data_IF_033030473634
#
_entry.id   IF_033030473634
#
_cell.length_a   1.000
_cell.length_b   1.000
_cell.length_c   1.000
_cell.angle_alpha   90.00
_cell.angle_beta   90.00
_cell.angle_gamma   90.00
#
_symmetry.space_group_name_H-M   'P 1'
#
loop_
_entity.id
_entity.type
_entity.pdbx_description
1 polymer ?
#
# COMPACT_ATOMS: atom_id res chain seq x y z
N UNK A 1 -1.62 -2.05 -5.67
CA UNK A 1 -1.60 -2.36 -7.06
C UNK A 1 -0.48 -1.21 -7.75
N UNK A 2 -0.83 0.33 -7.90
CA UNK A 2 -0.15 0.72 -8.17
C UNK A 2 1.26 1.51 -7.27
N UNK A 3 1.20 1.12 -6.21
CA UNK A 3 2.05 1.50 -5.15
C UNK A 3 3.79 1.08 -5.63
N UNK A 4 3.78 -0.19 -5.45
CA UNK A 4 5.40 -1.38 -5.69
C UNK A 4 5.50 -0.57 -7.05
N UNK A 5 5.26 -0.74 -7.98
CA UNK A 5 5.21 0.18 -9.32
C UNK A 5 5.69 1.23 -9.35
N UNK A 6 4.73 2.07 -8.55
CA UNK A 6 5.55 3.49 -8.39
C UNK A 6 6.84 3.64 -7.30
N UNK A 7 7.13 3.19 -6.47
CA UNK A 7 8.37 2.89 -6.75
C UNK A 7 9.71 2.16 -6.93
N UNK A 8 8.82 1.20 -7.83
CA UNK A 8 9.88 1.12 -9.22
C UNK A 8 10.63 2.29 -10.16
N UNK A 9 9.52 2.66 -10.35
CA UNK A 9 9.05 3.86 -11.53
C UNK A 9 10.62 4.91 -10.85
N UNK A 10 10.29 5.32 -9.57
CA UNK A 10 10.82 6.36 -9.25
C UNK A 10 12.19 6.01 -8.56
N UNK A 11 12.61 4.74 -8.34
CA UNK A 11 14.03 4.04 -7.52
C UNK A 11 14.71 4.75 -9.09
N UNK A 12 14.37 4.34 -10.13
CA UNK A 12 14.93 4.18 -11.89
C UNK A 12 15.60 5.57 -12.27
N UNK A 13 14.62 6.46 -11.46
CA UNK A 13 14.89 7.80 -12.24
C UNK A 13 16.07 8.97 -11.50
N UNK A 14 16.63 7.84 -10.38
CA UNK A 14 18.12 8.41 -9.59
C UNK A 14 17.81 9.45 -8.95
N UNK A 15 16.89 9.90 -8.12
CA UNK A 15 16.59 11.48 -7.41
C UNK A 15 16.97 10.46 -6.14
N UNK A 16 15.75 9.13 -5.96
CA UNK A 16 15.93 8.56 -4.26
C UNK A 16 15.78 7.03 -4.52
N UNK A 17 17.16 6.54 -3.57
CA UNK A 17 17.50 5.52 -3.24
C UNK A 17 16.36 5.15 -2.53
N UNK A 18 15.30 4.37 -2.48
CA UNK A 18 14.12 3.07 -1.68
C UNK A 18 15.11 2.91 -0.62
N UNK A 19 15.03 2.96 0.29
CA UNK A 19 15.88 1.57 1.02
C UNK A 19 15.28 0.63 1.11
N UNK A 20 16.24 -0.20 0.79
CA UNK A 20 15.60 -2.13 0.51
C UNK A 20 15.49 -2.48 2.15
N UNK A 21 14.00 -2.52 2.27
CA UNK A 21 13.47 -2.85 3.31
C UNK A 21 14.33 -4.19 3.79
N UNK A 22 15.32 -4.14 4.82
CA UNK A 22 16.03 -5.00 5.23
C UNK A 22 15.58 -6.37 6.12
N UNK A 23 16.14 -7.28 6.12
CA UNK A 23 15.96 -8.53 6.65
C UNK A 23 15.03 -8.90 7.86
N UNK A 24 15.23 -7.64 8.59
CA UNK A 24 14.60 -7.70 9.77
C UNK A 24 13.14 -7.11 9.39
N UNK A 25 12.81 -6.50 8.61
CA UNK A 25 11.28 -6.00 8.28
C UNK A 25 10.19 -6.92 7.73
N UNK A 26 11.07 -8.09 6.53
CA UNK A 26 10.41 -8.99 6.49
C UNK A 26 10.16 -9.90 7.73
N UNK A 27 10.86 -10.12 8.53
CA UNK A 27 10.76 -11.21 9.95
C UNK A 27 9.35 -10.22 10.96
N UNK A 28 9.28 -8.73 11.06
CA UNK A 28 8.48 -8.33 11.53
C UNK A 28 6.84 -8.29 11.02
N UNK A 29 6.98 -8.23 9.92
CA UNK A 29 5.78 -8.49 9.28
C UNK A 29 5.26 -9.49 9.23
N UNK A 30 6.15 -10.98 8.92
CA UNK A 30 5.74 -12.11 9.44
C UNK A 30 4.90 -12.59 10.57
N UNK A 31 5.73 -12.14 11.59
CA UNK A 31 5.65 -12.30 13.52
C UNK A 31 4.35 -11.17 13.09
N UNK A 32 3.76 -10.40 12.61
CA UNK A 32 2.67 -9.44 12.96
C UNK A 32 1.78 -10.55 12.28
N UNK A 33 2.23 -11.01 11.08
CA UNK A 33 1.09 -11.48 10.62
C UNK A 33 0.71 -13.06 11.69
N UNK A 34 1.29 -13.42 11.97
CA UNK A 34 1.20 -14.65 13.13
C UNK A 34 0.65 -14.26 14.16
N UNK A 35 0.92 -13.23 14.83
CA UNK A 35 0.05 -12.35 15.88
C UNK A 35 -1.49 -12.23 15.52
N UNK A 36 -1.41 -11.55 14.35
CA UNK A 36 -2.78 -11.55 14.14
C UNK A 36 -3.63 -12.64 13.73
N UNK A 37 -3.20 -13.61 13.37
CA UNK A 37 -4.04 -14.74 13.13
C UNK A 37 -4.61 -15.28 14.31
N UNK A 38 -3.43 -15.14 15.56
CA UNK A 38 -4.00 -16.09 16.14
C UNK A 38 -5.02 -14.99 17.12
N UNK A 39 -5.19 -13.74 17.08
CA UNK A 39 -5.39 -12.70 17.60
C UNK A 39 -7.05 -12.48 17.10
N UNK A 40 -7.09 -12.68 16.02
CA UNK A 40 -8.30 -11.95 15.13
C UNK A 40 -8.97 -13.56 14.10
N UNK A 41 -9.91 -13.92 15.07
CA UNK A 41 -10.66 -15.00 14.42
C UNK A 41 -10.92 -14.89 12.98
N UNK A 42 -11.22 -13.90 12.31
CA UNK A 42 -11.98 -13.28 11.11
C UNK A 42 -10.82 -13.36 9.90
N UNK A 43 -9.30 -13.28 10.70
CA UNK A 43 -8.22 -14.20 9.59
C UNK A 43 -8.15 -15.38 9.32
N UNK A 44 -8.64 -16.12 9.71
CA UNK A 44 -8.90 -17.33 9.59
C UNK A 44 -10.09 -17.98 8.60
N UNK A 45 -11.14 -16.92 8.39
CA UNK A 45 -12.10 -17.14 7.75
C UNK A 45 -12.06 -16.70 5.93
N UNK A 46 -10.70 -16.47 5.57
CA UNK A 46 -10.65 -15.79 4.36
C UNK A 46 -10.97 -16.76 3.33
N UNK A 47 -11.77 -16.70 2.41
CA UNK A 47 -12.17 -17.70 1.35
C UNK A 47 -10.71 -18.18 0.67
N UNK A 48 -10.58 -19.75 0.71
CA UNK A 48 -9.82 -20.42 0.09
C UNK A 48 -8.49 -19.66 -0.03
N UNK A 49 -8.17 -18.89 0.92
CA UNK A 49 -6.74 -18.55 1.46
C UNK A 49 -6.71 -18.85 2.48
N UNK A 50 -5.81 -20.20 2.48
CA UNK A 50 -5.38 -20.68 3.88
C UNK A 50 -4.23 -20.09 4.62
N UNK A 51 -4.16 -19.74 5.77
CA UNK A 51 -2.53 -18.99 6.87
C UNK A 51 -1.21 -19.16 6.02
N UNK A 52 -1.17 -20.63 5.67
CA UNK A 52 0.17 -21.19 5.07
C UNK A 52 0.76 -20.30 3.92
N UNK A 53 -0.34 -20.05 2.94
CA UNK A 53 -0.69 -19.96 1.70
C UNK A 53 -0.37 -18.51 1.61
N UNK A 54 -0.89 -17.20 2.91
CA UNK A 54 -0.94 -15.91 3.52
C UNK A 54 0.40 -15.96 3.76
N UNK A 55 1.08 -16.61 4.14
CA UNK A 55 2.56 -16.33 4.54
C UNK A 55 3.72 -16.11 3.50
N UNK A 56 3.34 -17.47 2.94
CA UNK A 56 4.32 -17.84 1.61
C UNK A 56 3.97 -16.73 0.21
N UNK A 57 2.86 -16.60 0.45
CA UNK A 57 2.64 -14.87 -0.87
C UNK A 57 3.32 -13.63 -0.22
N UNK A 58 3.05 -13.06 0.98
CA UNK A 58 3.63 -12.47 1.46
C UNK A 58 5.04 -12.02 1.75
N UNK A 59 5.81 -13.42 1.60
CA UNK A 59 7.11 -13.11 1.73
C UNK A 59 7.81 -13.40 -0.06
N UNK A 60 6.92 -13.87 -0.96
CA UNK A 60 7.41 -13.60 -2.08
C UNK A 60 6.84 -12.15 -2.56
N UNK A 61 5.99 -11.05 -2.06
CA UNK A 61 5.99 -9.65 -1.96
C UNK A 61 6.75 -9.07 -1.33
N UNK A 62 7.51 -9.52 -0.64
CA UNK A 62 8.37 -8.91 -0.05
C UNK A 62 9.77 -9.27 -1.16
N UNK A 63 9.88 -10.64 -1.37
CA UNK A 63 10.95 -10.63 -2.20
C UNK A 63 11.04 -9.90 -3.48
N UNK A 64 9.55 -9.60 -4.39
CA UNK A 64 9.58 -8.97 -5.34
C UNK A 64 10.25 -7.10 -4.64
N UNK A 65 10.05 -6.94 -3.91
CA UNK A 65 10.17 -5.50 -3.50
C UNK A 65 11.89 -5.23 -3.12
N UNK A 66 12.29 -6.27 -3.25
CA UNK A 66 13.96 -6.56 -2.65
C UNK A 66 14.66 -6.89 -3.79
N UNK A 67 14.41 -7.64 -4.89
CA UNK A 67 14.65 -7.49 -5.93
C UNK A 67 14.85 -6.99 -7.18
N UNK A 68 14.05 -5.90 -6.85
CA UNK A 68 13.92 -4.37 -7.95
C UNK A 68 15.00 -3.57 -8.18
N UNK A 69 15.66 -4.00 -6.66
CA UNK A 69 16.93 -2.44 -7.18
C UNK A 69 18.41 -3.03 -7.67
N UNK A 70 18.01 -4.50 -8.43
CA UNK A 70 19.48 -4.86 -9.07
C UNK A 70 19.44 -5.36 -10.90
N UNK A 71 18.43 -5.39 -11.57
CA UNK A 71 18.19 -5.71 -12.76
C UNK A 71 17.93 -4.47 -13.99
N UNK A 72 18.96 -3.32 -14.16
CA UNK A 72 18.56 -2.85 -15.30
C UNK A 72 18.75 -3.83 -16.42
N UNK A 73 17.97 -4.28 -17.23
CA UNK A 73 17.71 -4.82 -18.68
C UNK A 73 16.60 -4.39 -19.47
N UNK A 74 16.39 -3.76 -20.01
CA UNK A 74 15.61 -3.85 -21.20
C UNK A 74 14.61 -4.57 -21.11
N UNK A 75 13.89 -4.82 -21.04
CA UNK A 75 12.64 -5.64 -21.56
C UNK A 75 11.10 -5.01 -21.12
N UNK A 76 10.70 -4.61 -22.14
CA UNK A 76 9.03 -3.52 -22.05
C UNK A 76 7.99 -4.62 -22.10
N UNK A 77 8.22 -5.51 -20.93
CA UNK A 77 6.96 -5.98 -20.07
C UNK A 77 6.77 -5.66 -19.18
N UNK A 78 5.22 -4.81 -18.83
CA UNK A 78 4.58 -4.91 -17.72
C UNK A 78 5.27 -5.64 -16.77
N UNK A 79 5.82 -5.44 -15.74
CA UNK A 79 6.15 -6.28 -14.69
C UNK A 79 4.70 -6.75 -14.15
N UNK A 80 3.33 -7.51 -14.69
CA UNK A 80 2.02 -8.13 -14.18
C UNK A 80 2.65 -8.13 -12.58
N UNK A 81 1.92 -7.69 -11.86
CA UNK A 81 1.73 -8.52 -10.57
C UNK A 81 0.87 -9.58 -10.23
N UNK A 82 1.35 -10.86 -10.20
CA UNK A 82 0.73 -11.60 -10.15
C UNK A 82 -0.59 -11.94 -9.35
N UNK A 83 -1.27 -12.57 -9.50
CA UNK A 83 -2.63 -12.94 -8.37
C UNK A 83 -2.09 -12.86 -6.86
N UNK A 84 -0.77 -13.92 -6.54
CA UNK A 84 -0.22 -14.23 -5.51
C UNK A 84 0.19 -13.02 -4.54
N UNK A 85 1.00 -11.32 -5.31
CA UNK A 85 0.98 -10.37 -5.23
C UNK A 85 -0.13 -9.59 -4.44
N UNK A 86 -1.29 -9.33 -5.33
CA UNK A 86 -2.68 -9.08 -4.70
C UNK A 86 -2.85 -9.55 -3.42
N UNK A 87 -3.45 -11.19 -3.78
CA UNK A 87 -3.77 -11.58 -2.25
C UNK A 87 -2.72 -11.36 -1.53
N UNK A 88 -1.32 -10.96 -1.36
CA UNK A 88 -0.91 -10.64 -0.25
C UNK A 88 -0.69 -9.12 0.52
N UNK A 89 -0.91 -8.41 -0.77
CA UNK A 89 -1.31 -7.12 -0.65
C UNK A 89 -2.54 -6.97 0.60
N UNK A 90 -3.54 -7.64 -0.13
CA UNK A 90 -5.00 -7.45 0.65
C UNK A 90 -4.74 -8.04 2.09
N UNK A 91 -4.16 -8.70 2.32
CA UNK A 91 -3.63 -9.01 3.73
C UNK A 91 -2.81 -8.01 4.71
N UNK A 92 -1.89 -7.04 4.32
CA UNK A 92 -1.07 -6.44 4.38
C UNK A 92 -2.25 -5.32 4.87
N UNK A 93 -3.14 -5.00 4.06
CA UNK A 93 -3.77 -3.99 4.05
C UNK A 93 -4.52 -4.01 5.48
N UNK A 94 -4.79 -5.65 5.36
CA UNK A 94 -6.01 -5.76 6.74
C UNK A 94 -5.33 -5.70 7.85
N UNK A 95 -3.79 -5.94 7.81
CA UNK A 95 -2.75 -6.08 8.80
C UNK A 95 -2.58 -4.51 9.41
N UNK A 96 -2.63 -3.65 8.85
CA UNK A 96 -2.66 -2.09 8.97
C UNK A 96 -3.83 -1.75 9.04
N UNK A 97 -4.80 -2.18 8.83
CA UNK A 97 -6.29 -1.46 9.41
C UNK A 97 -6.01 -2.32 11.05
N UNK A 98 -6.22 -3.71 11.49
CA UNK A 98 -5.86 -3.92 12.90
C UNK A 98 -4.62 -3.42 13.42
N UNK A 99 -3.47 -2.67 13.27
CA UNK A 99 -2.61 -1.82 13.82
C UNK A 99 -2.91 -0.58 13.93
N UNK A 100 -4.19 -0.13 13.02
CA UNK A 100 -4.87 1.61 13.06
C UNK A 100 -6.01 1.33 14.47
N UNK A 101 -6.24 0.19 14.40
CA UNK A 101 -7.49 -0.08 15.53
C UNK A 101 -6.69 -0.36 16.67
N UNK A 102 -5.85 -1.00 17.06
CA UNK A 102 -5.01 -1.24 17.54
C UNK A 102 -4.43 0.32 19.07
N UNK A 103 -3.79 0.92 18.00
CA UNK A 103 -3.31 2.10 18.52
C UNK A 103 -4.48 3.16 18.60
N UNK A 104 -5.89 3.54 18.07
CA UNK A 104 -6.74 3.81 18.45
C UNK A 104 -7.81 3.03 19.88
N UNK A 105 -7.34 2.03 20.27
CA UNK A 105 -7.40 1.51 21.46
C UNK A 105 -6.33 1.37 22.18
N UNK A 106 -5.21 1.73 22.36
CA UNK A 106 -4.18 2.34 23.36
C UNK A 106 -4.37 3.53 23.83
N UNK A 107 -5.05 4.45 22.83
CA UNK A 107 -5.10 6.02 22.46
C UNK A 107 -3.82 6.48 22.45
N UNK A 108 -3.27 5.89 21.65
CA UNK A 108 -1.79 6.33 20.41
C UNK A 108 -2.25 6.97 19.47
N UNK A 109 -3.57 6.69 18.64
CA UNK A 109 -3.88 6.95 17.66
C UNK A 109 -4.82 8.64 17.45
N UNK A 110 -4.88 9.30 16.84
CA UNK A 110 -5.29 10.78 16.49
C UNK A 110 -5.81 11.13 15.12
N UNK A 111 -5.92 10.21 14.37
CA UNK A 111 -6.39 10.35 13.30
C UNK A 111 -7.67 9.98 12.84
N UNK A 112 -8.64 11.38 12.60
CA UNK A 112 -10.01 10.52 11.85
C UNK A 112 -10.38 9.84 10.96
N UNK A 113 -9.33 9.50 10.14
CA UNK A 113 -9.40 9.00 8.84
C UNK A 113 -9.92 7.28 9.21
N UNK A 114 -9.32 6.86 10.14
CA UNK A 114 -10.10 4.91 10.04
C UNK A 114 -11.20 4.92 11.20
N UNK A 115 -12.37 5.30 10.70
CA UNK A 115 -13.86 5.48 11.01
C UNK A 115 -14.48 4.22 11.19
N UNK A 116 -13.91 2.81 10.86
CA UNK A 116 -14.61 1.45 11.25
C UNK A 116 -14.67 0.93 12.57
N UNK A 117 -15.89 0.47 12.39
CA UNK A 117 -15.73 -0.56 14.10
C UNK A 117 -14.58 -1.07 14.76
N UNK A 118 -14.41 -2.22 13.58
CA UNK A 118 -13.11 -2.88 13.73
C UNK A 118 -12.32 -3.58 12.18
N UNK A 119 -11.33 -3.50 12.34
CA UNK A 119 -10.73 -4.49 11.84
C UNK A 119 -11.21 -5.48 10.59
N UNK A 120 -11.93 -6.41 11.17
CA UNK A 120 -13.15 -6.99 10.27
C UNK A 120 -14.04 -6.40 9.17
N UNK A 121 -14.29 -5.31 9.72
CA UNK A 121 -15.34 -4.70 8.03
C UNK A 121 -14.32 -4.36 7.41
N UNK A 122 -12.61 -4.34 7.04
CA UNK A 122 -11.83 -3.69 5.83
C UNK A 122 -11.42 -5.43 5.46
N UNK A 123 -11.42 -6.39 6.14
CA UNK A 123 -11.34 -8.08 5.88
C UNK A 123 -12.45 -8.47 4.99
N UNK A 124 -13.43 -7.91 5.40
CA UNK A 124 -15.15 -8.25 4.76
C UNK A 124 -15.16 -8.05 3.32
N UNK A 125 -14.86 -6.69 2.83
CA UNK A 125 -14.86 -6.08 1.76
C UNK A 125 -13.51 -6.74 1.06
N UNK A 126 -12.61 -7.03 1.50
CA UNK A 126 -10.89 -7.34 0.67
C UNK A 126 -11.15 -9.03 0.23
N UNK A 127 -11.76 -9.45 1.57
CA UNK A 127 -11.86 -11.03 1.47
C UNK A 127 -13.08 -11.89 0.30
N UNK A 128 -13.81 -10.61 -0.04
CA UNK A 128 -14.71 -10.83 -1.59
C UNK A 128 -13.80 -10.67 -3.00
N UNK A 129 -12.29 -10.15 -2.50
CA UNK A 129 -12.26 -9.65 -4.08
C UNK A 129 -12.49 -7.94 -4.54
N UNK A 130 -12.93 -7.66 -3.44
CA UNK A 130 -13.44 -6.20 -3.38
C UNK A 130 -12.18 -5.65 -3.10
N UNK A 131 -11.21 -4.40 -4.35
CA UNK A 131 -10.34 -3.59 -3.73
C UNK A 131 -11.19 -2.45 -3.37
N UNK A 132 -12.20 -2.07 -3.60
CA UNK A 132 -12.82 -1.19 -2.95
C UNK A 132 -13.01 -0.10 -1.57
N UNK A 133 -11.96 -0.23 -0.74
CA UNK A 133 -12.12 0.44 0.48
C UNK A 133 -12.49 1.87 0.62
N UNK A 134 -12.91 2.25 1.10
CA UNK A 134 -13.19 4.44 1.12
C UNK A 134 -11.88 4.40 0.95
N UNK A 135 -11.74 5.98 0.09
CA UNK A 135 -11.03 6.32 -0.14
C UNK A 135 -10.32 6.67 1.13
N UNK A 136 -10.66 7.46 1.89
CA UNK A 136 -9.77 7.94 2.85
C UNK A 136 -9.19 7.01 3.95
N UNK A 137 -9.70 5.73 4.60
CA UNK A 137 -8.91 4.40 4.65
C UNK A 137 -7.85 3.78 3.63
N UNK A 138 -8.45 4.22 2.72
CA UNK A 138 -7.38 2.79 1.53
C UNK A 138 -5.99 3.34 1.24
N UNK A 139 -6.23 4.92 0.85
CA UNK A 139 -5.11 5.99 0.94
C UNK A 139 -4.11 6.11 1.98
N UNK A 140 -5.12 6.47 3.35
CA UNK A 140 -3.96 6.36 4.10
C UNK A 140 -3.52 5.02 4.21
N UNK A 141 -3.92 3.72 4.79
CA UNK A 141 -3.35 2.59 4.45
C UNK A 141 -2.21 1.73 3.88
N UNK A 142 -2.45 2.92 2.86
CA UNK A 142 -1.16 2.63 1.20
C UNK A 142 -0.24 3.51 1.74
N UNK A 143 0.18 4.70 2.65
CA UNK A 143 0.56 5.72 3.12
C UNK A 143 1.53 5.09 4.06
N UNK A 144 0.95 4.06 4.68
CA UNK A 144 1.68 3.38 5.63
C UNK A 144 2.18 2.00 5.69
N UNK A 145 1.73 1.09 4.53
CA UNK A 145 2.56 0.34 4.18
C UNK A 145 3.41 0.89 3.47
N UNK A 146 4.00 1.85 2.58
CA UNK A 146 4.66 1.93 1.67
C UNK A 146 5.63 3.29 2.40
N UNK A 147 5.56 3.48 3.21
CA UNK A 147 6.30 4.67 3.90
C UNK A 147 6.48 6.28 3.30
N UNK A 148 5.70 6.26 2.41
CA UNK A 148 5.51 7.73 1.68
C UNK A 148 4.20 8.44 1.66
N UNK A 149 4.40 9.50 1.45
CA UNK A 149 2.83 10.48 1.02
C UNK A 149 2.42 10.14 -0.31
N UNK A 150 1.14 10.38 -0.29
CA UNK A 150 0.19 10.28 -1.52
C UNK A 150 -0.41 11.37 -1.72
N UNK A 151 -0.21 12.91 -2.36
CA UNK A 151 -0.86 13.63 -3.46
C UNK A 151 -1.74 13.25 -4.24
N UNK A 152 -3.29 13.86 -4.00
CA UNK A 152 -4.10 13.52 -5.16
C UNK A 152 -4.51 14.90 -5.76
N UNK A 153 -4.63 15.31 -7.25
CA UNK A 153 -4.55 16.01 -7.68
C UNK A 153 -5.75 16.22 -8.41
N UNK A 154 -7.07 16.60 -8.00
CA UNK A 154 -8.08 16.35 -8.76
C UNK A 154 -8.63 17.85 -9.81
N UNK A 155 -8.51 17.45 -11.05
CA UNK A 155 -8.86 18.22 -12.12
C UNK A 155 -9.84 18.05 -13.15
N UNK A 156 -11.20 17.30 -12.59
CA UNK A 156 -12.35 16.96 -13.23
C UNK A 156 -12.98 18.12 -13.13
N UNK A 157 -12.54 18.93 -11.89
CA UNK A 157 -13.03 20.39 -12.24
C UNK A 157 -12.03 21.37 -13.35
N UNK A 158 -12.24 21.69 -14.35
CA UNK A 158 -10.93 22.72 -15.03
C UNK A 158 -11.78 24.11 -14.28
N UNK A 159 -10.70 24.27 -13.26
CA UNK A 159 -10.74 25.16 -12.11
C UNK A 159 -8.89 25.94 -12.28
N UNK A 160 -9.31 27.24 -11.84
CA UNK A 160 -7.83 27.50 -12.07
C UNK A 160 -7.01 27.13 -11.17
N UNK A 161 -7.69 26.73 -9.44
CA UNK A 161 -6.94 25.94 -8.60
C UNK A 161 -7.64 24.58 -8.63
N UNK A 162 -6.64 23.29 -8.70
CA UNK A 162 -7.42 22.00 -8.93
C UNK A 162 -6.64 21.25 -7.31
N UNK A 163 -8.36 20.78 -6.58
CA UNK A 163 -8.53 20.14 -5.25
C UNK A 163 -7.18 19.60 -4.93
N UNK A 164 -6.36 19.54 -3.94
CA UNK A 164 -5.29 18.80 -4.13
C UNK A 164 -5.92 18.33 -2.43
N UNK A 165 -5.90 16.96 -2.46
CA UNK A 165 -5.95 15.61 -1.41
C UNK A 165 -4.37 15.05 -0.45
N UNK A 166 -3.79 15.25 0.21
CA UNK A 166 -2.77 15.00 0.69
C UNK A 166 -3.21 13.99 1.70
N UNK A 167 -2.31 12.67 1.60
CA UNK A 167 -2.27 11.43 2.48
C UNK A 167 -0.99 11.86 3.39
N UNK A 168 -0.25 11.23 4.32
CA UNK A 168 0.67 10.91 4.95
C UNK A 168 0.58 9.51 6.29
N UNK A 169 1.76 9.47 6.63
CA UNK A 169 1.66 8.29 7.53
C UNK A 169 2.26 9.19 9.01
N UNK A 170 3.27 9.93 8.52
CA UNK A 170 3.98 11.03 9.56
C UNK A 170 3.56 12.23 9.58
N UNK A 171 3.83 13.04 10.43
CA UNK A 171 4.33 14.21 10.60
C UNK A 171 5.83 14.97 10.31
N UNK A 172 6.60 13.78 9.69
CA UNK A 172 7.59 14.26 9.39
C UNK A 172 7.50 14.19 7.49
N UNK A 173 8.68 15.00 7.10
CA UNK A 173 9.18 14.74 5.73
C UNK A 173 9.04 13.66 5.01
N UNK A 174 8.05 13.15 4.12
CA UNK A 174 8.63 11.56 3.37
C UNK A 174 8.24 12.06 1.95
N UNK A 175 8.85 10.97 1.00
CA UNK A 175 8.76 10.95 -0.28
C UNK A 175 7.40 10.92 -0.75
N UNK A 176 6.84 11.35 -1.67
CA UNK A 176 5.80 11.87 -2.05
C UNK A 176 5.30 11.44 -3.21
N UNK A 177 4.47 10.80 -3.76
CA UNK A 177 4.16 10.47 -4.91
C UNK A 177 2.83 11.18 -5.37
N UNK A 178 2.35 11.49 -6.81
CA UNK A 178 1.58 12.51 -7.36
C UNK A 178 1.28 11.38 -8.16
N UNK A 179 -0.62 11.60 -7.81
CA UNK A 179 -1.64 11.19 -9.16
C UNK A 179 -2.61 12.45 -9.39
N UNK A 180 -2.62 11.80 -10.78
CA UNK A 180 -4.00 13.33 -11.45
C UNK A 180 -5.20 12.31 -11.18
N UNK A 181 -6.28 12.80 -10.86
CA UNK A 181 -7.39 12.54 -10.99
C UNK A 181 -8.47 12.79 -12.05
N UNK A 182 -8.55 12.42 -13.06
CA UNK A 182 -9.32 12.88 -14.60
C UNK A 182 -10.79 12.60 -14.28
N UNK A 183 -10.65 11.02 -13.51
CA UNK A 183 -12.39 10.35 -13.83
C UNK A 183 -12.51 10.00 -12.18
N UNK A 184 -12.86 8.83 -12.06
CA UNK A 184 -13.21 7.97 -10.80
C UNK A 184 -11.84 7.47 -10.11
N UNK A 185 -11.21 6.72 -11.58
CA UNK A 185 -9.72 6.52 -10.55
C UNK A 185 -8.95 7.67 -10.88
N UNK A 186 -7.53 7.99 -9.45
CA UNK A 186 -6.49 8.56 -10.11
C UNK A 186 -5.35 7.52 -10.49
N UNK A 187 -5.08 8.23 -11.13
CA UNK A 187 -3.80 7.67 -12.16
C UNK A 187 -2.57 8.33 -11.69
N UNK A 188 -1.33 7.48 -11.53
CA UNK A 188 -0.29 8.14 -11.18
C UNK A 188 0.59 9.36 -12.17
N UNK A 189 1.79 10.25 -11.66
CA UNK A 189 1.99 11.15 -12.38
C UNK A 189 3.10 10.70 -12.18
N UNK A 190 4.03 10.62 -13.14
CA UNK A 190 5.77 10.47 -13.56
C UNK A 190 6.14 11.75 -13.84
N UNK A 191 7.35 12.16 -13.87
CA UNK A 191 8.46 12.88 -14.57
C UNK A 191 8.89 12.63 -15.80
N UNK A 192 8.78 12.70 -16.62
CA UNK A 192 9.48 12.93 -18.01
C UNK A 192 10.13 13.86 -17.79
N UNK A 193 12.00 14.00 -18.39
CA UNK A 193 12.66 14.75 -18.87
C UNK A 193 12.26 15.45 -20.13
N UNK A 194 11.97 16.13 -20.14
CA UNK A 194 12.22 16.62 -21.51
C UNK A 194 14.07 16.32 -22.49
N UNK A 195 13.69 15.52 -23.52
CA UNK A 195 14.68 15.38 -24.33
C UNK A 195 15.03 16.91 -24.60
N UNK A 196 16.46 17.21 -24.70
CA UNK A 196 17.36 18.37 -24.84
C UNK A 196 18.12 17.52 -25.72
#
# INVERSE_FOLDING_TARGET
MFLIVASRTFSESGQYAFPLKSHQEIEKEITRFDTAINECDFMNKWPEYEPKTMRRDLKKLHDLASSSSSSTTDSGGSSDLDEDHRRAYRVLMVLEAKRAYDERLAGLFCEDWFDVDSPADVFRILAKGDDELPPKILWNILCRISGVSIEIIDARVLSERPKVQRFSSSASPTPCLTWLRLGNRPVPLFYIPDDE
#
